data_IF_787028336890
#
_entry.id   IF_787028336890
#
_cell.length_a   1.000
_cell.length_b   1.000
_cell.length_c   1.000
_cell.angle_alpha   90.00
_cell.angle_beta   90.00
_cell.angle_gamma   90.00
#
_symmetry.space_group_name_H-M   'P 1'
#
loop_
_entity.id
_entity.type
_entity.pdbx_description
1 polymer ?
#
# COMPACT_ATOMS: atom_id res chain seq x y z
N UNK A 1 37.97 -42.41 0.03
CA UNK A 1 37.85 -43.25 1.08
C UNK A 1 38.58 -42.95 2.68
N UNK A 2 36.97 -43.35 3.30
CA UNK A 2 37.18 -43.81 4.31
C UNK A 2 38.24 -42.68 5.34
N UNK A 3 37.84 -42.37 6.35
CA UNK A 3 37.14 -42.53 7.53
C UNK A 3 37.85 -41.70 8.75
N UNK A 4 37.41 -41.29 9.87
CA UNK A 4 38.26 -41.21 11.43
C UNK A 4 38.79 -39.91 11.87
N UNK A 5 37.96 -39.16 12.58
CA UNK A 5 37.51 -39.12 13.78
C UNK A 5 38.51 -38.81 15.46
N UNK A 6 37.95 -38.19 16.27
CA UNK A 6 38.38 -37.30 17.14
C UNK A 6 39.02 -37.76 18.21
N UNK A 7 39.20 -36.44 18.90
CA UNK A 7 39.41 -36.18 20.29
C UNK A 7 40.63 -36.40 20.88
N UNK A 8 41.04 -35.15 22.12
CA UNK A 8 40.86 -35.45 23.51
C UNK A 8 41.49 -33.55 23.90
N UNK A 9 40.59 -33.04 25.02
CA UNK A 9 40.88 -33.32 26.39
C UNK A 9 39.38 -32.76 27.14
N UNK A 10 39.23 -33.39 28.40
CA UNK A 10 39.91 -33.87 29.38
C UNK A 10 40.14 -32.83 30.61
N UNK A 11 40.36 -32.18 31.77
CA UNK A 11 38.90 -33.36 32.79
C UNK A 11 38.78 -31.60 33.62
N UNK A 12 37.61 -32.07 34.31
CA UNK A 12 37.77 -32.32 36.45
C UNK A 12 36.30 -32.20 36.30
N UNK A 13 35.71 -33.43 36.87
CA UNK A 13 36.02 -34.14 38.57
C UNK A 13 35.13 -33.35 39.62
N UNK A 14 34.13 -34.45 40.59
CA UNK A 14 33.84 -35.61 40.86
C UNK A 14 32.47 -35.28 41.18
N UNK A 15 31.22 -36.33 41.20
CA UNK A 15 31.08 -37.41 41.64
C UNK A 15 30.85 -37.23 43.14
N UNK A 16 29.48 -37.52 44.08
CA UNK A 16 28.63 -39.03 43.60
C UNK A 16 27.43 -39.29 44.18
N UNK A 17 26.70 -39.91 43.61
CA UNK A 17 25.58 -41.02 44.47
C UNK A 17 25.09 -40.83 45.25
N UNK A 18 23.53 -41.41 45.68
CA UNK A 18 22.82 -41.98 45.06
C UNK A 18 21.54 -41.97 45.87
N UNK A 19 20.36 -42.66 45.10
CA UNK A 19 19.11 -43.32 45.85
C UNK A 19 17.52 -42.51 46.35
N UNK A 20 16.48 -42.95 45.51
CA UNK A 20 15.32 -43.68 45.35
C UNK A 20 14.66 -43.39 47.06
N UNK A 21 13.41 -42.74 46.48
CA UNK A 21 12.02 -42.65 46.47
C UNK A 21 11.31 -42.60 47.92
N UNK A 22 10.05 -42.33 48.32
CA UNK A 22 9.13 -42.73 48.84
C UNK A 22 8.83 -41.62 50.14
N UNK A 23 7.17 -41.15 50.21
CA UNK A 23 6.31 -40.27 50.73
C UNK A 23 6.46 -39.76 52.10
N UNK A 24 6.14 -38.74 52.11
CA UNK A 24 4.58 -38.18 52.87
C UNK A 24 5.45 -37.22 54.02
N UNK A 25 4.98 -36.03 54.41
CA UNK A 25 3.81 -35.51 55.07
C UNK A 25 4.53 -35.03 56.39
N UNK A 26 4.46 -34.08 56.73
CA UNK A 26 4.45 -33.47 58.73
C UNK A 26 5.91 -33.17 58.87
N UNK A 27 6.39 -32.13 58.87
CA UNK A 27 5.82 -30.92 59.95
C UNK A 27 6.74 -29.86 59.43
N UNK A 28 6.60 -28.77 58.82
CA UNK A 28 6.99 -27.32 58.98
C UNK A 28 5.82 -26.01 58.33
N UNK A 29 4.79 -26.23 58.54
CA UNK A 29 3.83 -25.42 59.47
C UNK A 29 4.77 -24.20 59.55
N UNK A 30 4.06 -23.23 59.37
CA UNK A 30 3.78 -21.69 59.76
C UNK A 30 4.86 -20.72 58.98
N UNK A 31 4.17 -20.37 57.76
CA UNK A 31 4.61 -18.70 57.28
C UNK A 31 3.83 -18.41 56.07
N UNK A 32 3.17 -19.54 55.50
CA UNK A 32 2.86 -19.33 53.99
C UNK A 32 0.81 -19.31 54.00
N UNK A 33 -0.24 -18.84 54.62
CA UNK A 33 -1.34 -18.79 54.83
C UNK A 33 -2.28 -17.29 55.24
N UNK A 34 -1.36 -16.44 55.55
CA UNK A 34 -1.89 -15.28 56.23
C UNK A 34 -1.81 -13.74 54.83
N UNK A 35 -1.46 -13.82 53.97
CA UNK A 35 -1.32 -12.98 52.65
C UNK A 35 -2.06 -13.09 51.40
N UNK A 36 -2.78 -14.57 51.36
CA UNK A 36 -3.64 -14.80 50.69
C UNK A 36 -5.32 -13.83 51.01
N UNK A 37 -5.55 -14.05 51.84
CA UNK A 37 -7.23 -13.41 52.15
C UNK A 37 -7.46 -12.51 52.02
N UNK A 38 -6.34 -11.34 52.37
CA UNK A 38 -6.71 -9.89 52.12
C UNK A 38 -6.71 -9.33 50.90
N UNK A 39 -5.54 -10.16 49.71
CA UNK A 39 -6.06 -9.68 48.03
C UNK A 39 -7.34 -9.92 47.57
N UNK A 40 -8.17 -10.92 48.04
CA UNK A 40 -9.82 -11.19 47.62
C UNK A 40 -10.79 -10.91 47.83
N UNK A 41 -10.53 -9.73 49.11
CA UNK A 41 -11.75 -8.80 49.72
C UNK A 41 -11.51 -7.17 49.04
N UNK A 42 -10.42 -6.83 48.28
CA UNK A 42 -10.55 -5.47 48.17
C UNK A 42 -11.55 -5.25 46.50
N UNK A 43 -11.77 -6.07 45.57
CA UNK A 43 -11.66 -5.64 44.75
C UNK A 43 -13.40 -6.20 44.24
N UNK A 44 -14.65 -6.18 45.22
CA UNK A 44 -15.71 -6.07 45.25
C UNK A 44 -16.40 -4.64 45.25
N UNK A 45 -15.85 -3.47 45.03
CA UNK A 45 -16.45 -2.22 44.49
C UNK A 45 -16.68 -2.53 43.39
N UNK A 46 -17.76 -2.83 42.42
CA UNK A 46 -18.16 -2.62 41.44
C UNK A 46 -18.49 -1.75 40.55
N UNK A 47 -17.22 -1.28 39.88
CA UNK A 47 -17.58 -0.49 38.79
C UNK A 47 -19.10 -0.83 37.71
N UNK A 48 -19.36 0.33 37.51
CA UNK A 48 -20.70 0.02 36.86
C UNK A 48 -20.38 -0.22 35.71
N UNK A 49 -21.18 -2.03 35.71
CA UNK A 49 -20.95 -2.73 34.44
C UNK A 49 -22.12 -2.01 33.53
N UNK A 50 -21.86 -1.10 32.71
CA UNK A 50 -22.10 -0.34 31.59
C UNK A 50 -21.95 -1.55 30.86
N UNK A 51 -22.97 -2.66 30.15
CA UNK A 51 -22.82 -3.28 29.07
C UNK A 51 -22.55 -2.31 28.08
N UNK A 52 -21.34 -2.58 27.74
CA UNK A 52 -21.10 -1.70 26.78
C UNK A 52 -21.60 -2.90 25.67
N UNK A 53 -22.48 -2.48 24.94
CA UNK A 53 -23.31 -3.42 24.05
C UNK A 53 -22.19 -3.79 22.46
N UNK A 54 -20.69 -4.61 22.74
CA UNK A 54 -19.57 -4.65 22.10
C UNK A 54 -20.84 -5.06 20.67
N UNK A 55 -20.54 -4.31 19.67
CA UNK A 55 -21.09 -4.68 18.34
C UNK A 55 -20.48 -6.05 17.84
N UNK A 56 -21.70 -7.00 17.85
CA UNK A 56 -21.13 -8.26 17.44
C UNK A 56 -20.55 -7.83 16.23
N UNK A 57 -20.59 -7.14 15.52
CA UNK A 57 -19.94 -6.99 14.00
C UNK A 57 -17.90 -6.76 14.21
N UNK A 58 -18.22 -5.89 15.32
CA UNK A 58 -16.80 -5.76 15.81
C UNK A 58 -15.93 -7.27 16.33
N UNK A 59 -16.51 -7.25 16.99
CA UNK A 59 -16.12 -9.01 17.93
C UNK A 59 -15.75 -10.10 16.98
N UNK A 60 -16.54 -9.92 15.76
CA UNK A 60 -16.86 -10.75 15.11
C UNK A 60 -15.42 -10.61 13.63
N UNK A 61 -15.56 -9.38 13.52
CA UNK A 61 -14.13 -8.78 12.50
C UNK A 61 -12.63 -9.28 13.36
N UNK A 62 -12.79 -8.94 14.23
CA UNK A 62 -11.58 -9.03 15.45
C UNK A 62 -11.01 -10.05 15.49
N UNK A 63 -11.64 -11.33 15.36
CA UNK A 63 -11.33 -12.66 15.61
C UNK A 63 -11.71 -13.57 13.70
N UNK A 64 -11.95 -12.98 13.23
CA UNK A 64 -12.26 -13.45 11.82
C UNK A 64 -11.54 -12.93 10.13
N UNK A 65 -10.80 -13.96 9.79
CA UNK A 65 -9.91 -13.30 8.26
C UNK A 65 -11.08 -12.44 7.57
N UNK A 66 -12.59 -12.78 7.38
CA UNK A 66 -13.23 -12.36 6.22
C UNK A 66 -12.78 -12.88 4.78
N UNK A 67 -13.58 -12.41 3.66
CA UNK A 67 -12.92 -12.65 2.51
C UNK A 67 -12.99 -11.54 1.41
N UNK A 68 -11.81 -10.63 1.20
CA UNK A 68 -11.14 -9.72 -0.15
C UNK A 68 -11.90 -9.67 -1.08
N UNK A 69 -12.42 -10.58 -1.69
CA UNK A 69 -13.25 -10.70 -2.81
C UNK A 69 -15.43 -10.40 -2.88
N UNK A 70 -15.25 -10.45 -1.75
CA UNK A 70 -16.62 -10.44 -0.94
C UNK A 70 -16.65 -8.56 -0.50
N UNK A 71 -16.07 -8.55 0.39
CA UNK A 71 -15.25 -7.47 0.52
C UNK A 71 -15.33 -5.94 -0.86
N UNK A 72 -15.00 -6.07 -1.77
CA UNK A 72 -14.86 -5.72 -2.71
C UNK A 72 -16.20 -5.33 -3.57
N UNK A 73 -16.98 -6.22 -3.44
CA UNK A 73 -18.17 -6.32 -4.05
C UNK A 73 -19.17 -5.01 -3.13
N UNK A 74 -19.20 -5.43 -1.79
CA UNK A 74 -19.31 -4.35 -0.55
C UNK A 74 -18.72 -3.08 -0.29
N UNK A 75 -17.71 -3.10 -0.99
CA UNK A 75 -17.20 -1.40 -1.68
C UNK A 75 -17.96 -0.91 -2.80
N UNK A 76 -17.75 -1.47 -3.53
CA UNK A 76 -18.36 -0.99 -4.71
C UNK A 76 -20.07 -0.86 -4.79
N UNK A 77 -20.84 -1.25 -3.68
CA UNK A 77 -21.98 -1.02 -3.90
C UNK A 77 -22.42 0.26 -3.63
N UNK A 78 -22.67 0.89 -4.41
CA UNK A 78 -23.28 2.41 -4.94
C UNK A 78 -24.54 2.43 -3.92
N UNK A 79 -25.33 1.59 -3.26
CA UNK A 79 -26.84 1.32 -2.66
C UNK A 79 -26.61 1.06 -0.91
N UNK A 80 -25.73 0.28 -0.97
CA UNK A 80 -25.49 -0.29 0.32
C UNK A 80 -24.38 0.32 1.20
N UNK A 81 -23.50 0.59 0.93
CA UNK A 81 -22.29 1.06 1.62
C UNK A 81 -21.48 2.97 0.92
N UNK A 82 -21.85 2.73 -0.51
CA UNK A 82 -21.62 4.05 -1.19
C UNK A 82 -19.89 4.91 -1.15
N UNK A 83 -19.17 3.31 -0.44
CA UNK A 83 -17.54 3.67 -0.16
C UNK A 83 -16.72 4.55 -1.62
N UNK A 84 -17.43 4.08 -2.88
CA UNK A 84 -16.64 4.82 -3.70
C UNK A 84 -17.13 6.06 -4.33
N UNK A 85 -18.52 6.64 -3.51
CA UNK A 85 -18.87 8.18 -4.21
C UNK A 85 -17.94 8.85 -3.65
N UNK A 86 -17.31 8.83 -2.87
CA UNK A 86 -16.50 9.71 -1.53
C UNK A 86 -14.68 8.99 -2.06
N UNK A 87 -14.45 7.53 -2.27
CA UNK A 87 -13.29 7.40 -1.17
C UNK A 87 -12.64 6.61 -3.00
N UNK A 88 -11.08 7.10 -3.33
CA UNK A 88 -10.43 6.85 -4.88
C UNK A 88 -9.58 5.36 -4.05
N UNK A 89 -10.02 4.42 -4.81
CA UNK A 89 -9.64 2.79 -4.72
C UNK A 89 -8.83 2.96 -5.73
N UNK A 90 -7.35 2.47 -6.32
CA UNK A 90 -6.45 2.74 -7.66
C UNK A 90 -7.28 3.79 -8.81
N UNK A 91 -8.33 3.76 -9.75
CA UNK A 91 -8.37 4.05 -10.34
C UNK A 91 -10.15 4.65 -10.70
N UNK A 92 -10.89 4.23 -9.33
CA UNK A 92 -11.97 4.40 -9.63
C UNK A 92 -12.36 4.68 -8.14
N UNK A 93 -13.51 5.55 -8.20
CA UNK A 93 -13.99 5.90 -7.40
C UNK A 93 -14.11 7.84 -7.08
N UNK A 94 -14.69 8.69 -6.06
CA UNK A 94 -14.65 9.89 -6.21
C UNK A 94 -13.50 10.10 -5.03
N UNK A 95 -13.40 11.84 -4.88
CA UNK A 95 -12.31 12.42 -4.51
C UNK A 95 -12.66 13.55 -3.48
N UNK A 96 -13.73 13.09 -2.69
CA UNK A 96 -14.33 13.83 -1.55
C UNK A 96 -13.27 13.64 -0.68
N UNK A 97 -13.71 12.11 -0.11
CA UNK A 97 -12.45 11.17 0.69
C UNK A 97 -11.05 11.66 0.25
N UNK A 98 -10.43 11.15 1.24
CA UNK A 98 -8.67 10.57 1.26
C UNK A 98 -9.48 9.11 -0.11
N UNK A 99 -7.87 9.34 -0.47
CA UNK A 99 -7.39 7.91 -1.48
C UNK A 99 -7.12 6.99 -0.36
N UNK A 100 -7.70 5.47 -0.80
CA UNK A 100 -7.59 4.60 0.28
C UNK A 100 -6.35 3.50 -0.52
N UNK A 101 -6.06 3.83 -1.49
CA UNK A 101 -4.87 2.86 -1.66
C UNK A 101 -4.14 2.82 -1.22
N UNK A 102 -3.32 1.96 -0.90
CA UNK A 102 -2.09 1.71 0.38
C UNK A 102 -3.06 1.63 1.69
N UNK A 103 -3.68 2.03 2.29
CA UNK A 103 -4.75 1.84 3.13
C UNK A 103 -4.26 0.72 4.38
N UNK A 104 -4.42 -0.56 3.99
CA UNK A 104 -3.75 -1.74 4.99
C UNK A 104 -2.44 -1.94 5.27
N UNK A 105 -1.55 -1.12 4.29
CA UNK A 105 -0.37 -0.51 5.21
C UNK A 105 -0.38 0.07 6.06
N UNK A 106 -1.23 1.04 5.93
CA UNK A 106 -0.92 2.31 6.73
C UNK A 106 -1.55 1.92 8.41
N UNK A 107 -2.83 0.97 8.47
CA UNK A 107 -3.57 1.19 9.34
C UNK A 107 -3.87 0.15 9.79
N UNK A 108 -3.77 -0.54 11.13
CA UNK A 108 -4.35 -1.95 11.67
C UNK A 108 -5.51 -2.28 11.77
N UNK A 109 -5.91 -3.30 12.16
CA UNK A 109 -7.44 -3.86 11.49
C UNK A 109 -8.68 -3.80 12.93
N UNK A 110 -8.18 -3.22 13.83
CA UNK A 110 -8.53 -2.40 14.57
C UNK A 110 -9.07 -0.79 13.96
N UNK A 111 -7.96 -0.37 13.85
CA UNK A 111 -8.11 1.14 13.51
C UNK A 111 -9.09 1.24 12.25
N UNK A 112 -9.10 0.48 11.36
CA UNK A 112 -9.83 0.52 10.16
C UNK A 112 -11.34 -0.04 10.23
N UNK A 113 -11.58 -1.04 11.48
CA UNK A 113 -12.70 -0.98 11.91
C UNK A 113 -13.49 0.29 12.72
N UNK A 114 -12.89 0.80 13.54
CA UNK A 114 -12.47 1.98 14.30
C UNK A 114 -13.55 3.19 13.19
N UNK A 115 -12.36 3.53 12.32
CA UNK A 115 -12.43 4.75 11.18
C UNK A 115 -14.20 4.26 10.78
N UNK A 116 -14.66 3.13 10.59
CA UNK A 116 -16.10 2.57 10.43
C UNK A 116 -16.90 2.81 10.87
N UNK A 117 -17.02 2.62 11.63
CA UNK A 117 -17.63 2.84 13.17
C UNK A 117 -18.13 4.02 13.54
N UNK A 118 -17.31 4.96 13.52
CA UNK A 118 -16.92 6.36 14.22
C UNK A 118 -15.86 7.21 13.16
N UNK A 119 -17.16 7.15 12.22
CA UNK A 119 -15.99 8.38 11.17
C UNK A 119 -15.26 9.96 11.81
N UNK A 120 -15.84 10.31 12.67
CA UNK A 120 -15.55 11.62 13.06
C UNK A 120 -14.75 11.34 14.69
N UNK A 121 -14.45 10.58 14.86
CA UNK A 121 -13.30 10.14 15.95
C UNK A 121 -12.01 10.76 16.11
N UNK A 122 -11.11 10.45 14.21
CA UNK A 122 -10.19 10.50 14.50
C UNK A 122 -10.57 11.17 12.66
N UNK A 123 -10.90 12.53 12.01
CA UNK A 123 -10.54 13.03 10.71
C UNK A 123 -8.87 13.09 10.31
N UNK A 124 -8.63 12.79 9.38
CA UNK A 124 -7.42 13.20 8.43
C UNK A 124 -7.27 14.67 7.91
N UNK A 125 -6.16 14.84 8.59
CA UNK A 125 -5.83 16.57 7.99
C UNK A 125 -5.90 17.11 6.58
N UNK A 126 -6.84 18.00 6.28
CA UNK A 126 -6.99 18.30 5.48
C UNK A 126 -8.71 17.59 4.90
N UNK A 127 -9.13 17.24 6.08
CA UNK A 127 -10.23 16.66 5.07
C UNK A 127 -11.63 17.14 6.24
N UNK A 128 -11.31 18.03 7.31
CA UNK A 128 -11.91 18.49 8.20
C UNK A 128 -13.33 19.22 7.50
N UNK A 129 -14.55 18.94 7.80
CA UNK A 129 -15.69 20.04 7.25
C UNK A 129 -15.63 21.34 7.85
N UNK A 130 -15.69 22.30 6.80
CA UNK A 130 -15.44 23.37 6.62
C UNK A 130 -17.29 23.94 6.66
N UNK A 131 -17.68 24.71 7.84
CA UNK A 131 -19.44 25.27 7.36
C UNK A 131 -18.81 26.59 7.13
N UNK A 132 -19.14 27.43 5.73
CA UNK A 132 -19.25 28.56 5.45
C UNK A 132 -20.79 29.03 5.55
N UNK A 133 -20.85 30.22 6.64
CA UNK A 133 -21.90 31.20 6.34
C UNK A 133 -21.45 32.65 5.13
N UNK A 134 -22.25 32.32 4.37
CA UNK A 134 -22.29 33.58 3.13
C UNK A 134 -23.25 34.70 3.64
N UNK A 135 -22.47 35.92 2.91
CA UNK A 135 -23.33 36.98 2.91
C UNK A 135 -24.87 36.84 2.46
N UNK A 136 -24.86 36.49 1.20
CA UNK A 136 -26.27 36.07 0.78
C UNK A 136 -27.13 34.99 1.41
N UNK A 137 -26.78 34.56 2.64
CA UNK A 137 -27.77 33.94 3.87
C UNK A 137 -27.46 32.11 3.49
N UNK A 138 -26.82 32.02 2.81
CA UNK A 138 -26.66 30.33 2.26
C UNK A 138 -25.48 30.29 3.62
N UNK A 139 -25.80 28.45 3.89
CA UNK A 139 -24.56 27.96 4.62
C UNK A 139 -24.29 26.73 3.87
N UNK A 140 -23.07 26.76 3.41
CA UNK A 140 -22.37 25.71 2.53
C UNK A 140 -21.49 24.90 3.65
N UNK A 141 -21.42 23.18 3.45
CA UNK A 141 -20.65 22.61 4.25
C UNK A 141 -20.17 21.67 3.39
N UNK A 142 -18.80 21.20 3.60
CA UNK A 142 -18.04 20.79 2.81
C UNK A 142 -16.58 20.73 3.56
N UNK A 143 -15.78 19.90 2.65
CA UNK A 143 -14.29 20.02 2.48
C UNK A 143 -13.46 20.81 1.73
N UNK A 144 -12.76 21.31 2.26
CA UNK A 144 -11.43 22.94 1.35
C UNK A 144 -10.89 21.84 0.72
N UNK A 145 -10.75 22.06 -0.46
CA UNK A 145 -9.70 21.40 -1.25
C UNK A 145 -8.95 22.08 -1.78
N UNK A 146 -8.82 23.18 -2.19
CA UNK A 146 -8.31 24.74 -2.58
C UNK A 146 -8.19 25.99 -2.15
N UNK A 147 -7.97 26.69 -1.79
CA UNK A 147 -7.70 28.31 -1.27
C UNK A 147 -6.96 29.09 -2.23
N UNK A 148 -7.07 30.24 -2.51
CA UNK A 148 -6.47 30.96 -3.16
C UNK A 148 -6.53 32.49 -2.65
N UNK A 149 -5.59 33.31 -2.49
CA UNK A 149 -6.19 34.94 -2.56
C UNK A 149 -7.41 35.71 -2.81
N UNK A 150 -8.35 34.85 -3.29
CA UNK A 150 -9.57 35.32 -4.09
C UNK A 150 -10.76 34.44 -3.74
N UNK A 151 -10.55 33.06 -3.94
CA UNK A 151 -11.61 32.22 -3.67
C UNK A 151 -11.10 30.99 -2.96
N UNK A 152 -12.70 29.79 -2.27
CA UNK A 152 -12.22 28.80 -1.64
C UNK A 152 -13.16 27.94 -2.72
N UNK A 153 -12.53 26.85 -2.64
CA UNK A 153 -13.36 25.80 -3.47
C UNK A 153 -13.31 24.53 -2.90
N UNK A 154 -14.56 24.19 -1.98
CA UNK A 154 -14.97 22.98 -1.44
C UNK A 154 -16.13 21.93 -1.96
N UNK A 155 -15.71 20.51 -1.83
CA UNK A 155 -16.43 19.76 -1.94
C UNK A 155 -17.27 19.20 -1.04
N UNK A 156 -18.78 19.20 -1.16
CA UNK A 156 -19.76 18.56 -0.16
C UNK A 156 -20.26 17.07 -0.41
N UNK A 157 -21.09 16.81 0.67
CA UNK A 157 -21.17 15.33 1.03
C UNK A 157 -22.06 14.69 -0.70
N UNK A 158 -22.90 15.63 -1.60
CA UNK A 158 -23.14 14.76 -2.52
C UNK A 158 -22.07 14.70 -3.68
N UNK A 159 -20.91 15.25 -3.14
CA UNK A 159 -19.50 15.25 -4.53
C UNK A 159 -19.73 16.51 -5.22
N UNK A 160 -20.85 17.87 -5.30
CA UNK A 160 -20.33 19.00 -6.00
C UNK A 160 -19.54 19.84 -5.34
N UNK A 161 -18.82 20.15 -6.25
CA UNK A 161 -17.95 21.63 -5.98
C UNK A 161 -18.80 22.96 -6.00
N UNK A 162 -17.91 23.82 -5.05
CA UNK A 162 -18.30 24.77 -4.64
C UNK A 162 -17.16 25.71 -4.55
N UNK A 163 -17.39 26.80 -5.62
CA UNK A 163 -16.65 28.21 -5.48
C UNK A 163 -17.17 29.40 -4.74
N UNK A 164 -16.05 29.59 -3.58
CA UNK A 164 -16.67 30.87 -2.90
C UNK A 164 -15.90 31.91 -3.14
N UNK A 165 -16.10 33.14 -3.17
CA UNK A 165 -14.83 34.00 -2.81
C UNK A 165 -15.05 34.27 -1.67
N UNK A 166 -13.83 34.59 -1.14
CA UNK A 166 -13.02 34.97 0.61
C UNK A 166 -14.06 36.29 0.96
N UNK A 167 -14.49 37.20 -0.20
CA UNK A 167 -15.14 38.35 0.45
C UNK A 167 -16.85 38.49 0.11
N UNK A 168 -17.11 37.22 0.39
CA UNK A 168 -18.53 35.94 0.59
C UNK A 168 -18.74 35.74 1.83
N UNK A 169 -17.87 35.32 2.41
CA UNK A 169 -17.66 34.88 3.39
C UNK A 169 -17.54 35.33 4.79
N UNK A 170 -19.14 35.03 5.23
CA UNK A 170 -18.95 36.17 6.74
C UNK A 170 -18.60 35.01 7.71
N UNK A 171 -19.14 33.81 7.80
CA UNK A 171 -18.50 33.12 9.10
C UNK A 171 -17.39 31.52 8.37
N UNK A 172 -16.76 31.20 9.29
CA UNK A 172 -15.95 29.73 8.73
C UNK A 172 -15.97 28.81 10.09
N UNK A 173 -16.25 28.26 10.09
CA UNK A 173 -16.43 27.38 11.67
C UNK A 173 -15.90 25.69 11.41
N UNK A 174 -14.80 25.36 11.95
CA UNK A 174 -14.31 24.06 11.37
C UNK A 174 -14.72 22.73 12.24
N UNK A 175 -16.01 22.16 11.49
CA UNK A 175 -16.54 20.94 11.77
C UNK A 175 -15.88 20.12 12.80
N UNK A 176 -16.53 19.64 14.36
CA UNK A 176 -15.97 18.11 14.87
C UNK A 176 -16.93 16.95 13.66
N UNK A 177 -18.11 16.76 13.14
CA UNK A 177 -18.35 15.87 12.53
C UNK A 177 -17.65 15.73 10.71
N UNK A 178 -17.53 14.37 10.69
CA UNK A 178 -16.56 14.45 9.61
C UNK A 178 -17.79 14.33 8.81
N UNK A 179 -16.83 14.23 7.16
CA UNK A 179 -18.11 14.28 5.74
C UNK A 179 -18.38 12.82 5.68
N UNK A 180 -18.00 11.82 5.89
CA UNK A 180 -17.89 10.23 6.05
C UNK A 180 -19.56 9.77 6.70
N UNK A 181 -20.57 9.55 6.16
CA UNK A 181 -21.23 9.15 6.91
C UNK A 181 -21.45 8.15 8.27
N UNK A 182 -22.17 8.55 9.13
CA UNK A 182 -22.25 7.52 10.30
C UNK A 182 -23.38 6.62 9.70
N UNK A 183 -23.05 5.07 10.31
CA UNK A 183 -23.89 4.18 9.59
C UNK A 183 -24.14 3.55 8.69
N UNK A 184 -23.26 3.63 7.43
CA UNK A 184 -22.99 3.35 6.45
C UNK A 184 -23.17 1.63 6.36
N UNK A 185 -22.64 0.97 7.51
CA UNK A 185 -22.06 -0.58 7.80
C UNK A 185 -23.28 -0.93 8.30
N UNK A 186 -24.76 0.17 8.66
CA UNK A 186 -25.72 -0.66 9.51
C UNK A 186 -26.41 -1.73 8.65
N UNK A 187 -26.46 -1.74 7.37
CA UNK A 187 -27.02 -2.83 6.69
C UNK A 187 -26.49 -4.23 6.69
N UNK A 188 -25.13 -3.92 6.84
CA UNK A 188 -23.94 -5.53 6.54
C UNK A 188 -24.40 -6.30 8.01
N UNK A 189 -24.76 -7.65 7.63
CA UNK A 189 -24.15 -8.57 8.27
C UNK A 189 -22.52 -8.43 8.99
N UNK A 190 -22.58 -9.32 10.06
CA UNK A 190 -21.15 -9.35 10.52
C UNK A 190 -20.26 -9.99 9.89
N UNK A 191 -20.57 -11.30 9.33
CA UNK A 191 -19.40 -11.56 7.78
C UNK A 191 -19.35 -10.23 7.01
N UNK A 192 -20.31 -9.93 6.58
CA UNK A 192 -20.32 -8.88 5.12
C UNK A 192 -19.32 -7.49 5.64
N UNK A 193 -19.65 -7.36 6.96
CA UNK A 193 -18.37 -6.20 7.87
C UNK A 193 -17.02 -6.78 7.53
N UNK A 194 -17.14 -7.82 8.13
CA UNK A 194 -15.51 -8.58 7.95
C UNK A 194 -14.47 -8.41 6.97
N UNK A 195 -15.77 -9.03 5.63
CA UNK A 195 -15.20 -8.85 4.40
C UNK A 195 -15.13 -7.97 4.25
N UNK A 196 -15.46 -6.85 3.87
CA UNK A 196 -15.04 -5.30 3.76
C UNK A 196 -14.10 -4.93 4.65
N UNK A 197 -14.11 -5.06 5.94
CA UNK A 197 -12.27 -4.93 6.37
C UNK A 197 -11.64 -5.81 5.67
N UNK A 198 -11.61 -6.77 5.58
CA UNK A 198 -10.78 -7.96 5.08
C UNK A 198 -10.04 -7.13 3.28
N UNK A 199 -11.00 -7.03 2.94
CA UNK A 199 -10.70 -5.92 1.54
C UNK A 199 -9.97 -4.60 1.89
N UNK A 200 -10.28 -4.30 2.70
CA UNK A 200 -9.64 -2.61 3.23
C UNK A 200 -8.12 -3.13 3.54
N UNK A 201 -7.99 -3.93 4.16
CA UNK A 201 -6.42 -5.18 5.21
C UNK A 201 -6.04 -4.92 3.79
N UNK A 202 -6.10 -5.92 2.96
CA UNK A 202 -5.39 -6.13 1.34
C UNK A 202 -5.28 -4.91 0.66
N UNK A 203 -5.68 -3.79 0.68
CA UNK A 203 -5.52 -2.63 0.24
C UNK A 203 -4.29 -1.86 0.22
N UNK A 204 -2.98 -2.84 0.63
CA UNK A 204 -1.62 -2.28 0.61
C UNK A 204 -1.20 -2.09 -0.64
N UNK A 205 0.17 -0.83 -0.57
CA UNK A 205 0.87 -0.61 -1.99
C UNK A 205 1.95 -1.64 -1.90
N UNK A 206 1.53 -2.26 -3.49
CA UNK A 206 1.69 -3.80 -2.66
C UNK A 206 1.16 -5.15 -2.15
N UNK A 207 -0.37 -4.95 -1.93
CA UNK A 207 -0.93 -5.49 -0.89
C UNK A 207 -1.79 -6.81 -1.78
N UNK A 208 -1.93 -6.43 -3.30
CA UNK A 208 -2.55 -8.08 -3.98
C UNK A 208 -1.05 -7.93 -4.67
N UNK A 209 0.05 -8.57 -4.74
CA UNK A 209 1.22 -8.60 -5.80
C UNK A 209 0.13 -9.66 -6.89
N UNK A 210 -0.09 -8.94 -7.70
CA UNK A 210 -0.19 -10.03 -9.21
C UNK A 210 0.79 -10.44 -9.25
N UNK A 211 1.11 -11.96 -8.85
CA UNK A 211 1.58 -12.73 -8.44
C UNK A 211 2.17 -13.71 -7.26
N UNK A 212 1.59 -13.04 -6.10
CA UNK A 212 1.77 -13.32 -4.66
C UNK A 212 0.62 -14.36 -4.43
N UNK A 213 -0.65 -14.72 -4.89
CA UNK A 213 -1.26 -15.96 -4.45
C UNK A 213 -1.35 -17.08 -6.01
N UNK A 214 0.13 -17.33 -6.61
CA UNK A 214 0.61 -18.32 -6.65
C UNK A 214 0.96 -19.38 -5.68
N UNK A 215 -0.30 -19.99 -4.94
CA UNK A 215 -0.10 -20.86 -4.16
C UNK A 215 -0.04 -22.18 -5.18
N UNK A 216 0.64 -22.40 -6.10
CA UNK A 216 0.56 -24.17 -6.55
C UNK A 216 1.88 -24.66 -6.89
N UNK A 217 1.61 -25.73 -6.96
CA UNK A 217 2.85 -26.39 -7.35
C UNK A 217 3.16 -26.48 -8.50
N UNK A 218 3.90 -24.61 -8.64
CA UNK A 218 4.49 -24.82 -10.31
C UNK A 218 5.54 -26.66 -10.54
N UNK A 219 5.17 -27.06 -11.44
CA UNK A 219 6.14 -28.13 -12.04
C UNK A 219 6.78 -27.39 -13.45
N UNK A 220 8.20 -26.98 -12.79
CA UNK A 220 8.94 -26.84 -14.14
C UNK A 220 9.05 -27.56 -14.60
N UNK A 221 9.37 -27.47 -16.14
CA UNK A 221 10.05 -28.92 -16.98
C UNK A 221 11.51 -29.15 -16.36
N UNK A 222 11.88 -30.32 -16.82
CA UNK A 222 13.13 -31.33 -15.99
C UNK A 222 14.17 -29.91 -16.51
N UNK A 223 14.83 -29.87 -15.83
CA UNK A 223 16.43 -29.05 -16.05
C UNK A 223 16.32 -27.37 -15.47
N UNK A 224 14.70 -27.16 -15.12
CA UNK A 224 14.37 -25.60 -14.42
C UNK A 224 14.31 -26.14 -12.65
N UNK A 225 15.29 -24.77 -12.58
CA UNK A 225 15.08 -24.35 -11.37
C UNK A 225 14.31 -22.76 -10.95
N UNK A 226 13.38 -22.27 -9.41
CA UNK A 226 13.35 -21.14 -8.97
C UNK A 226 14.11 -20.99 -8.24
N UNK A 227 14.65 -20.03 -7.73
CA UNK A 227 15.13 -18.87 -7.22
C UNK A 227 14.96 -17.55 -6.73
N UNK A 228 14.44 -16.86 -5.60
CA UNK A 228 14.24 -15.87 -5.06
C UNK A 228 15.46 -15.07 -5.59
N UNK A 229 15.26 -14.05 -6.03
CA UNK A 229 16.34 -12.92 -6.00
C UNK A 229 16.37 -11.60 -5.37
N UNK A 230 15.10 -11.14 -5.01
CA UNK A 230 14.65 -10.32 -3.82
C UNK A 230 13.35 -10.46 -3.65
N UNK A 231 12.77 -9.82 -2.26
CA UNK A 231 11.71 -9.69 -2.03
C UNK A 231 11.24 -8.24 -1.29
N UNK A 232 9.91 -7.88 -1.45
CA UNK A 232 9.62 -6.86 -0.61
C UNK A 232 9.20 -5.31 -2.23
N UNK A 233 9.13 -5.78 -2.98
CA UNK A 233 9.04 -5.21 -4.45
C UNK A 233 7.14 -5.37 -4.78
N UNK A 234 6.81 -3.70 -4.53
CA UNK A 234 5.57 -3.76 -4.35
C UNK A 234 4.85 -3.22 -5.85
N UNK A 235 5.59 -2.75 -7.07
CA UNK A 235 5.06 -2.46 -8.43
C UNK A 235 5.72 -2.71 -9.34
N UNK A 236 6.75 -4.05 -9.54
CA UNK A 236 7.22 -3.97 -10.51
C UNK A 236 6.65 -4.22 -11.78
N UNK A 237 7.17 -3.19 -12.66
CA UNK A 237 6.44 -3.46 -13.95
C UNK A 237 7.95 -4.04 -15.05
N UNK A 238 9.16 -3.77 -14.85
CA UNK A 238 10.01 -4.31 -15.69
C UNK A 238 11.33 -4.53 -14.95
N UNK A 239 12.40 -5.56 -15.73
CA UNK A 239 13.75 -5.47 -14.95
C UNK A 239 14.33 -5.60 -16.09
N UNK A 240 15.99 -5.30 -15.10
CA UNK A 240 17.44 -5.96 -16.44
C UNK A 240 18.31 -6.34 -15.64
N UNK A 241 18.74 -7.32 -15.59
CA UNK A 241 20.08 -7.79 -15.80
C UNK A 241 21.19 -7.55 -15.76
N UNK A 242 22.13 -6.65 -14.92
CA UNK A 242 23.66 -6.78 -15.37
C UNK A 242 24.76 -7.39 -15.38
N UNK A 243 25.31 -7.15 -16.12
CA UNK A 243 26.77 -8.54 -16.21
C UNK A 243 27.16 -8.49 -15.04
N UNK A 244 27.21 -7.92 -13.70
CA UNK A 244 28.00 -7.65 -12.68
C UNK A 244 26.97 -8.51 -11.51
N UNK A 245 25.52 -8.95 -12.38
CA UNK A 245 24.62 -9.76 -11.37
C UNK A 245 23.72 -9.05 -10.46
N UNK A 246 23.88 -7.73 -10.38
CA UNK A 246 23.32 -7.13 -9.83
C UNK A 246 21.80 -7.02 -10.77
N UNK A 247 20.03 -7.17 -10.20
CA UNK A 247 19.13 -6.69 -10.87
C UNK A 247 18.45 -5.30 -11.05
N UNK A 248 18.34 -4.40 -12.21
CA UNK A 248 17.40 -3.33 -11.91
C UNK A 248 16.24 -3.83 -12.29
N UNK A 249 15.35 -3.32 -11.43
CA UNK A 249 13.45 -3.35 -11.24
C UNK A 249 13.25 -2.00 -11.16
N UNK A 250 12.19 -1.81 -12.46
CA UNK A 250 11.72 -0.75 -12.23
C UNK A 250 10.49 -0.49 -11.69
N UNK A 251 9.86 -0.23 -10.91
CA UNK A 251 8.45 -0.11 -10.21
C UNK A 251 7.68 0.92 -11.15
N UNK A 252 6.15 0.77 -11.33
CA UNK A 252 5.60 1.57 -12.36
C UNK A 252 5.16 3.03 -11.06
N UNK A 253 5.29 3.17 -10.50
CA UNK A 253 5.51 4.18 -9.55
C UNK A 253 6.82 5.35 -9.40
N UNK A 254 7.71 4.87 -10.32
CA UNK A 254 8.66 5.71 -10.96
C UNK A 254 9.71 5.62 -10.65
N UNK A 255 9.92 4.39 -9.04
CA UNK A 255 11.08 3.79 -8.82
C UNK A 255 12.37 2.84 -9.66
N UNK A 256 13.15 3.30 -9.81
CA UNK A 256 14.29 2.42 -10.14
C UNK A 256 15.05 1.63 -8.86
N UNK A 257 15.04 0.60 -9.00
CA UNK A 257 15.44 -0.45 -7.36
C UNK A 257 16.16 -1.58 -7.81
N UNK A 258 17.52 -1.24 -7.22
CA UNK A 258 18.22 -2.36 -7.34
C UNK A 258 18.80 -3.65 -6.00
N UNK A 259 18.32 -4.81 -6.79
CA UNK A 259 18.41 -6.06 -6.08
C UNK A 259 19.83 -6.53 -6.33
N UNK A 260 20.60 -7.11 -5.18
CA UNK A 260 21.90 -8.02 -5.42
C UNK A 260 22.51 -8.68 -3.84
N UNK A 261 23.08 -10.03 -4.02
CA UNK A 261 22.96 -10.76 -3.04
C UNK A 261 21.65 -11.16 -2.24
N UNK A 262 20.88 -11.30 -3.11
CA UNK A 262 19.46 -12.08 -2.54
C UNK A 262 18.59 -10.95 -1.93
N UNK A 263 19.02 -9.28 -1.74
CA UNK A 263 17.86 -8.48 -1.29
C UNK A 263 18.07 -7.66 -2.30
N UNK A 264 16.48 -6.73 -1.72
CA UNK A 264 16.04 -5.64 -2.79
C UNK A 264 16.94 -4.16 -1.91
N UNK A 265 18.13 -2.90 -2.25
CA UNK A 265 18.72 -2.44 -1.49
C UNK A 265 17.52 -1.42 -0.58
N UNK A 266 17.87 -0.80 0.37
CA UNK A 266 16.57 -0.12 0.94
C UNK A 266 16.55 1.38 -0.20
N UNK A 267 17.47 1.74 -0.84
CA UNK A 267 17.13 2.84 -1.06
C UNK A 267 17.17 2.66 -2.55
N UNK A 268 16.10 3.37 -3.20
CA UNK A 268 16.19 3.12 -5.23
C UNK A 268 17.49 4.05 -5.76
N UNK A 269 18.02 3.52 -6.75
CA UNK A 269 18.86 3.47 -7.81
C UNK A 269 18.59 5.27 -8.63
N UNK A 270 17.22 5.10 -8.63
CA UNK A 270 16.88 6.57 -9.02
C UNK A 270 15.03 6.65 -8.86
N UNK A 271 14.62 7.74 -8.68
CA UNK A 271 13.08 8.11 -8.84
C UNK A 271 13.07 9.49 -10.25
N UNK A 272 12.33 8.84 -10.54
CA UNK A 272 11.43 9.68 -11.82
C UNK A 272 10.03 10.35 -11.53
N UNK A 273 9.65 11.48 -12.64
CA UNK A 273 8.01 11.76 -12.59
C UNK A 273 7.59 11.05 -13.44
N UNK A 274 6.28 10.11 -13.30
CA UNK A 274 5.73 9.70 -13.56
C UNK A 274 4.40 9.43 -14.24
N UNK A 275 3.42 9.78 -14.54
CA UNK A 275 2.10 9.46 -14.87
C UNK A 275 1.71 8.04 -14.61
N UNK A 276 1.16 7.50 -13.39
CA UNK A 276 0.65 6.27 -12.70
C UNK A 276 -0.86 5.48 -13.02
N UNK A 277 -1.72 6.52 -14.06
CA UNK A 277 -2.72 5.77 -14.14
C UNK A 277 -2.62 4.67 -15.24
N UNK A 278 -3.40 3.59 -15.09
CA UNK A 278 -3.30 2.17 -15.53
C UNK A 278 -2.24 1.45 -15.64
N UNK A 279 -1.63 1.24 -17.06
CA UNK A 279 -0.27 1.19 -17.40
C UNK A 279 0.28 1.96 -17.76
N UNK A 280 0.24 3.29 -17.50
CA UNK A 280 0.93 4.21 -18.12
C UNK A 280 1.98 4.06 -16.23
N UNK A 281 3.48 4.84 -16.26
CA UNK A 281 4.07 4.19 -15.39
C UNK A 281 5.32 4.23 -15.86
N UNK A 282 6.72 3.85 -14.79
CA UNK A 282 7.99 3.52 -15.44
C UNK A 282 7.76 1.91 -16.11
N UNK A 283 7.95 1.42 -17.41
CA UNK A 283 7.68 0.70 -17.95
C UNK A 283 8.98 0.31 -18.91
N UNK A 284 10.39 0.37 -19.16
CA UNK A 284 10.85 -0.24 -19.70
C UNK A 284 12.13 0.15 -19.13
N UNK A 285 13.32 -0.80 -19.07
CA UNK A 285 14.43 -0.31 -19.14
C UNK A 285 15.79 -0.99 -19.73
N UNK A 286 16.65 -0.70 -20.33
CA UNK A 286 17.51 -1.74 -20.66
C UNK A 286 18.99 -1.15 -19.97
N UNK A 287 20.21 -1.33 -20.37
CA UNK A 287 21.42 -0.90 -20.82
C UNK A 287 22.23 -1.62 -21.79
N UNK A 288 23.41 -0.14 -22.17
CA UNK A 288 23.78 -0.55 -23.69
C UNK A 288 25.00 -1.60 -23.20
N UNK A 289 24.94 -2.05 -24.45
CA UNK A 289 25.41 -3.34 -24.87
C UNK A 289 26.68 -3.07 -23.84
N UNK A 290 27.28 -1.75 -24.44
CA UNK A 290 28.78 -2.12 -23.62
C UNK A 290 29.11 -1.92 -22.16
N UNK A 291 27.84 -1.88 -21.40
CA UNK A 291 28.27 -1.59 -20.28
C UNK A 291 28.83 -2.43 -19.23
N UNK A 292 30.00 -2.39 -18.15
CA UNK A 292 29.79 -0.79 -17.52
C UNK A 292 30.79 -0.14 -18.03
N UNK A 293 31.34 -0.39 -18.79
CA UNK A 293 32.42 0.79 -19.72
C UNK A 293 31.89 2.17 -20.39
N UNK A 294 30.55 1.83 -20.77
CA UNK A 294 29.20 3.10 -20.77
C UNK A 294 28.23 2.46 -20.01
N UNK A 295 28.27 3.02 -19.16
CA UNK A 295 27.42 3.02 -18.05
C UNK A 295 26.06 3.38 -18.49
N UNK A 296 25.61 3.31 -19.30
CA UNK A 296 24.08 3.55 -19.81
C UNK A 296 22.81 3.00 -19.05
N UNK A 297 22.06 3.69 -18.73
CA UNK A 297 20.41 3.14 -18.76
C UNK A 297 19.63 3.64 -19.28
N UNK A 298 18.75 3.02 -20.13
CA UNK A 298 17.86 3.68 -21.06
C UNK A 298 16.37 3.14 -20.25
N UNK A 299 15.78 3.98 -20.07
CA UNK A 299 13.91 4.03 -19.30
C UNK A 299 12.96 4.31 -20.46
N UNK A 300 12.25 3.69 -20.35
CA UNK A 300 11.14 4.06 -21.06
C UNK A 300 9.67 4.88 -19.97
N UNK A 301 8.99 5.54 -19.85
CA UNK A 301 8.14 6.08 -19.08
C UNK A 301 7.21 6.81 -19.37
N UNK A 302 5.84 7.03 -18.98
CA UNK A 302 4.67 7.96 -19.36
C UNK A 302 4.95 8.97 -18.31
N UNK A 303 5.32 10.20 -18.60
CA UNK A 303 5.27 11.77 -18.09
C UNK A 303 3.86 12.12 -17.97
N UNK A 304 3.30 12.82 -16.72
CA UNK A 304 2.25 13.46 -16.64
C UNK A 304 2.46 15.15 -17.48
N UNK A 305 3.86 15.81 -17.30
CA UNK A 305 3.70 17.05 -17.51
C UNK A 305 4.91 17.28 -18.91
N UNK A 306 4.63 18.17 -19.54
CA UNK A 306 3.57 19.07 -19.65
C UNK A 306 2.24 18.58 -19.85
N UNK A 307 2.30 17.54 -20.66
CA UNK A 307 0.63 16.56 -20.55
C UNK A 307 1.56 15.02 -21.12
N UNK A 308 0.07 14.18 -20.68
CA UNK A 308 0.64 13.10 -20.88
C UNK A 308 1.18 12.38 -21.70
N UNK A 309 2.72 11.88 -22.13
CA UNK A 309 3.18 11.20 -22.75
C UNK A 309 4.62 10.48 -22.65
N UNK A 310 4.87 9.51 -23.36
CA UNK A 310 6.34 8.38 -23.56
C UNK A 310 7.14 9.48 -23.49
N UNK A 311 8.43 9.07 -22.97
CA UNK A 311 9.61 9.52 -22.65
C UNK A 311 10.59 8.66 -22.57
N UNK A 312 11.52 8.28 -23.79
CA UNK A 312 12.73 7.57 -23.85
C UNK A 312 14.08 7.88 -23.51
N UNK A 313 14.72 7.97 -22.76
CA UNK A 313 15.96 8.66 -22.04
C UNK A 313 16.91 7.44 -21.50
N UNK A 314 18.02 8.18 -21.81
CA UNK A 314 19.80 8.09 -21.12
C UNK A 314 20.05 8.31 -20.35
N UNK A 315 20.25 7.69 -19.22
CA UNK A 315 20.96 8.21 -17.98
C UNK A 315 22.02 7.53 -17.80
N UNK A 316 23.17 7.90 -16.96
CA UNK A 316 24.21 7.41 -16.17
C UNK A 316 24.57 6.93 -14.68
N UNK A 317 24.49 5.76 -14.81
CA UNK A 317 24.81 4.66 -13.31
C UNK A 317 26.05 5.03 -12.93
N UNK A 318 26.06 5.17 -11.74
CA UNK A 318 27.34 5.16 -10.78
C UNK A 318 27.34 4.45 -9.73
N UNK A 319 28.15 2.84 -9.60
CA UNK A 319 27.79 1.96 -8.40
C UNK A 319 26.40 1.22 -8.31
N UNK A 320 25.57 1.58 -7.33
CA UNK A 320 24.34 0.94 -7.57
C UNK A 320 23.10 2.46 -7.60
N UNK A 321 23.98 3.90 -7.74
CA UNK A 321 22.63 4.70 -8.02
C UNK A 321 22.63 5.53 -9.39
N UNK A 322 21.91 5.78 -10.26
CA UNK A 322 21.47 6.11 -11.53
C UNK A 322 21.61 8.17 -11.05
N UNK A 323 22.54 9.26 -11.66
CA UNK A 323 22.87 10.53 -11.27
C UNK A 323 21.72 11.01 -12.01
N UNK A 324 20.62 11.73 -11.15
CA UNK A 324 19.16 12.15 -11.53
C UNK A 324 19.45 13.43 -12.32
N UNK A 325 21.00 14.16 -12.56
CA UNK A 325 21.06 15.22 -13.55
C UNK A 325 21.76 14.58 -14.87
N UNK A 326 22.01 13.40 -15.54
CA UNK A 326 22.43 12.75 -16.29
C UNK A 326 21.45 12.39 -17.10
N UNK A 327 20.06 13.02 -17.22
CA UNK A 327 19.07 12.60 -18.23
C UNK A 327 19.33 13.28 -19.42
N UNK A 328 19.42 12.45 -20.33
CA UNK A 328 19.64 13.18 -21.95
C UNK A 328 18.19 11.96 -22.40
N UNK A 329 17.39 13.21 -22.78
CA UNK A 329 15.74 12.35 -23.91
C UNK A 329 15.82 12.39 -25.01
N UNK A 330 15.95 10.90 -25.38
CA UNK A 330 15.97 10.74 -26.72
C UNK A 330 14.83 10.67 -27.80
N UNK A 331 13.64 10.43 -26.73
CA UNK A 331 12.02 10.17 -27.78
C UNK A 331 11.42 11.02 -26.54
N UNK A 332 10.53 12.15 -27.23
CA UNK A 332 9.21 12.01 -26.59
C UNK A 332 8.17 11.77 -27.75
N UNK A 333 7.18 11.22 -26.92
CA UNK A 333 5.96 10.54 -27.60
C UNK A 333 4.65 11.91 -27.61
N UNK A 334 3.81 11.49 -28.58
CA UNK A 334 2.77 12.61 -28.44
C UNK A 334 1.81 13.21 -27.25
N UNK A 335 0.59 13.76 -27.04
CA UNK A 335 0.09 14.09 -26.16
C UNK A 335 -1.27 12.88 -26.36
N UNK A 336 -1.38 12.25 -25.16
CA UNK A 336 -1.98 10.78 -24.87
C UNK A 336 -3.49 11.37 -25.34
N UNK A 337 -3.39 12.49 -24.38
CA UNK A 337 -5.18 13.02 -23.89
C UNK A 337 -5.37 13.70 -25.56
N UNK A 338 -4.66 13.44 -26.62
CA UNK A 338 -5.24 13.68 -27.78
C UNK A 338 -4.98 12.49 -29.27
N UNK A 339 -5.21 11.92 -28.22
CA UNK A 339 -5.17 10.57 -29.44
C UNK A 339 -5.97 9.77 -29.73
N UNK A 340 -7.30 10.10 -28.71
CA UNK A 340 -8.50 9.12 -28.72
C UNK A 340 -8.64 8.37 -28.05
N UNK A 341 -9.97 7.41 -28.22
CA UNK A 341 -10.13 6.44 -27.78
C UNK A 341 -11.15 6.24 -26.32
N UNK A 342 -11.78 5.05 -25.87
CA UNK A 342 -12.00 4.83 -24.54
C UNK A 342 -11.34 4.83 -23.63
N UNK A 343 -10.17 4.50 -23.80
CA UNK A 343 -8.79 4.18 -22.59
C UNK A 343 -7.99 4.81 -23.03
N UNK A 344 -7.35 6.16 -23.00
CA UNK A 344 -6.46 6.38 -23.48
C UNK A 344 -4.82 6.19 -22.33
N UNK A 345 -5.14 4.88 -21.49
CA UNK A 345 -4.17 4.67 -20.48
C UNK A 345 -3.99 3.34 -20.85
N UNK A 346 -4.34 2.48 -21.32
CA UNK A 346 -3.74 1.23 -21.64
C UNK A 346 -2.99 0.92 -23.26
N UNK A 347 -2.76 0.32 -23.30
CA UNK A 347 -1.61 0.13 -25.11
C UNK A 347 -0.70 0.33 -24.94
N UNK A 348 0.19 0.82 -23.69
CA UNK A 348 1.54 1.70 -23.70
C UNK A 348 2.57 1.13 -24.35
N UNK A 349 3.09 -0.42 -24.04
CA UNK A 349 3.66 -0.84 -24.39
C UNK A 349 4.94 -0.75 -23.78
N UNK A 350 6.26 0.01 -24.17
CA UNK A 350 6.85 0.47 -23.23
C UNK A 350 8.31 -0.36 -23.33
N UNK A 351 8.64 -1.92 -23.68
CA UNK A 351 9.71 -2.59 -24.43
C UNK A 351 11.14 -2.03 -25.00
N UNK A 352 12.34 -2.06 -24.25
CA UNK A 352 13.13 -1.37 -24.37
C UNK A 352 14.13 -2.60 -24.77
N UNK A 353 14.58 -2.98 -25.70
CA UNK A 353 16.12 -3.60 -25.58
C UNK A 353 16.71 -3.32 -27.24
N UNK A 354 18.50 -3.73 -27.07
CA UNK A 354 19.49 -3.69 -28.22
C UNK A 354 19.11 -4.61 -29.16
N UNK A 355 19.09 -3.98 -30.38
CA UNK A 355 19.28 -5.88 -31.41
C UNK A 355 20.74 -5.58 -31.63
N UNK A 356 21.08 -6.92 -32.46
CA UNK A 356 22.37 -7.79 -32.56
C UNK A 356 23.20 -6.25 -33.41
N UNK A 357 22.46 -5.53 -34.33
CA UNK A 357 22.75 -4.18 -35.21
C UNK A 357 23.08 -3.29 -34.47
N UNK A 358 22.72 -2.98 -32.70
CA UNK A 358 23.44 -1.83 -32.38
C UNK A 358 22.47 -0.98 -31.97
N UNK A 359 21.38 -1.33 -32.58
CA UNK A 359 19.98 -0.12 -32.65
C UNK A 359 19.33 -0.38 -31.54
N UNK A 360 18.90 0.67 -30.51
CA UNK A 360 17.73 0.33 -29.80
C UNK A 360 16.53 0.52 -30.24
N UNK A 361 15.78 -0.70 -30.20
CA UNK A 361 14.61 -1.15 -30.33
C UNK A 361 13.38 -0.53 -28.84
N UNK A 362 12.11 0.16 -29.61
CA UNK A 362 11.37 0.50 -28.48
C UNK A 362 9.90 0.04 -29.03
N UNK A 363 8.94 -0.73 -28.06
CA UNK A 363 7.90 -0.84 -28.63
C UNK A 363 7.34 0.02 -27.82
N UNK A 364 6.26 0.86 -28.88
CA UNK A 364 5.09 1.90 -28.22
C UNK A 364 3.68 1.37 -28.75
N UNK A 365 3.05 1.12 -27.93
CA UNK A 365 1.36 0.57 -27.83
C UNK A 365 0.54 1.76 -28.47
N UNK A 366 -0.63 1.24 -29.52
CA UNK A 366 -1.07 2.50 -29.92
C UNK A 366 -2.09 3.09 -28.86
N UNK A 367 -1.93 3.27 -27.53
CA UNK A 367 -2.18 4.29 -26.57
C UNK A 367 -3.82 4.48 -26.10
N UNK A 368 -4.19 3.09 -26.86
CA UNK A 368 -5.78 3.07 -26.52
C UNK A 368 -6.08 2.01 -26.11
N UNK A 369 -7.62 1.38 -25.74
CA UNK A 369 -8.01 -0.31 -26.09
C UNK A 369 -9.42 0.12 -26.46
N UNK A 370 -9.92 0.45 -27.66
CA UNK A 370 -10.15 -0.32 -28.55
C UNK A 370 -10.59 0.29 -29.94
N UNK A 371 -10.91 0.04 -31.05
CA UNK A 371 -11.66 0.35 -32.25
C UNK A 371 -12.90 0.97 -32.05
N UNK A 372 -12.91 2.35 -32.72
CA UNK A 372 -14.00 3.13 -32.66
C UNK A 372 -15.32 3.03 -32.53
#
# INVERSE_FOLDING_TARGET
>A
MRLVDSQRLRNLTFAATAVSLICCVWTLNAFAEDEASEVEQATSQAMPQVAVRVDVRVQYALTHPGDPNQGRLLFQDQERTRCMVCHQLGRYGGNVGPALNGIGGKFDRPHLIESLLEPSREIVEGYNVTNLALTDGRVLSGIVKQESRVDLMLVDAQAEWHRVQLTDIEERVVSKVSLMPEGLIKNLTKEEFTDLIAYLESQRYGGGSPGANLAGAYSFPEGFTVSTVATGITAAATFEVLPDGRVLICEQNGFVRVAKDGRLLPEPALEVDVERNRERGLLGVTIDPNFPEKPYVYLCRVRQYPYTHHVVSRWTMKGDKIDPNSEVVLLEGDNQGRIGGSDPASAQGGALHFGPDGCLYISLGEQTAAPH
#
